data_IF_988070000146
#
_entry.id   IF_988070000146
#
_cell.length_a   1.000
_cell.length_b   1.000
_cell.length_c   1.000
_cell.angle_alpha   90.00
_cell.angle_beta   90.00
_cell.angle_gamma   90.00
#
_symmetry.space_group_name_H-M   'P 1'
#
loop_
_entity.id
_entity.type
_entity.pdbx_description
1 polymer ?
#
# COMPACT_ATOMS: atom_id res chain seq x y z
N UNK A 1 0.74 -19.22 7.61
CA UNK A 1 1.70 -19.45 6.51
C UNK A 1 2.93 -20.00 7.23
N UNK A 2 3.41 -20.52 6.33
CA UNK A 2 4.89 -21.53 7.01
C UNK A 2 5.58 -21.24 7.22
N UNK A 3 6.75 -20.60 8.58
CA UNK A 3 8.02 -20.56 9.05
C UNK A 3 9.21 -21.99 8.47
N UNK A 4 9.85 -21.69 8.36
CA UNK A 4 11.21 -22.38 8.03
C UNK A 4 12.46 -21.99 8.53
N UNK A 5 13.02 -22.39 9.95
CA UNK A 5 14.08 -22.41 10.51
C UNK A 5 14.84 -22.93 10.59
N UNK A 6 16.10 -22.76 10.17
CA UNK A 6 16.95 -23.44 10.06
C UNK A 6 18.24 -23.02 10.74
N UNK A 7 18.89 -24.26 11.60
CA UNK A 7 19.72 -23.88 12.84
C UNK A 7 20.95 -25.40 12.35
N UNK A 8 22.23 -24.46 12.95
CA UNK A 8 22.83 -25.99 12.73
C UNK A 8 23.50 -25.92 14.09
N UNK A 9 23.46 -27.33 14.32
CA UNK A 9 23.74 -27.63 15.73
C UNK A 9 24.80 -28.74 15.72
N UNK A 10 26.26 -28.05 15.60
CA UNK A 10 27.03 -29.43 15.87
C UNK A 10 27.08 -29.85 14.13
N UNK A 11 27.38 -30.98 13.10
CA UNK A 11 27.52 -31.04 12.49
C UNK A 11 26.34 -30.99 11.36
N UNK A 12 24.96 -31.37 12.09
CA UNK A 12 23.55 -31.44 11.92
C UNK A 12 22.77 -30.13 11.40
N UNK A 13 22.24 -29.50 10.19
CA UNK A 13 21.03 -28.98 9.89
C UNK A 13 20.06 -29.46 10.58
N UNK A 14 19.09 -28.86 11.86
CA UNK A 14 17.67 -28.87 11.59
C UNK A 14 16.94 -28.03 11.03
N UNK A 15 16.26 -28.16 10.10
CA UNK A 15 15.24 -27.49 9.43
C UNK A 15 13.54 -27.95 9.97
N UNK A 16 13.24 -26.62 10.33
CA UNK A 16 12.02 -26.84 11.94
C UNK A 16 11.02 -26.01 10.53
N UNK A 17 9.76 -26.40 11.05
CA UNK A 17 8.58 -26.15 10.14
C UNK A 17 7.30 -25.83 11.33
N UNK A 18 7.24 -24.13 11.36
CA UNK A 18 6.60 -23.52 12.00
C UNK A 18 5.57 -23.05 11.63
N UNK A 19 4.26 -23.02 12.24
CA UNK A 19 3.04 -22.07 11.97
C UNK A 19 3.49 -20.58 12.39
N UNK A 20 3.61 -20.05 11.20
CA UNK A 20 3.73 -18.68 11.24
C UNK A 20 2.39 -17.74 12.17
N UNK A 21 1.66 -18.46 12.72
CA UNK A 21 0.54 -17.66 12.99
C UNK A 21 0.75 -17.13 14.38
N UNK A 22 1.64 -18.25 14.71
CA UNK A 22 1.70 -17.58 16.53
C UNK A 22 3.59 -16.43 16.78
N UNK A 23 3.84 -16.40 15.56
CA UNK A 23 4.44 -15.19 15.87
C UNK A 23 3.78 -13.77 15.05
N UNK A 24 4.17 -12.52 15.87
CA UNK A 24 3.43 -11.27 14.76
C UNK A 24 4.10 -11.46 13.45
N UNK A 25 3.37 -11.21 12.21
CA UNK A 25 4.06 -11.36 10.73
C UNK A 25 5.13 -10.17 10.57
N UNK A 26 6.16 -10.71 10.10
CA UNK A 26 6.41 -9.66 9.09
C UNK A 26 5.72 -8.22 9.34
N UNK A 27 6.17 -6.81 9.30
CA UNK A 27 4.82 -6.34 9.51
C UNK A 27 3.40 -6.55 8.59
N UNK A 28 2.28 -5.93 9.14
CA UNK A 28 0.90 -6.53 8.57
C UNK A 28 0.91 -5.13 7.68
N UNK A 29 0.44 -4.47 6.34
CA UNK A 29 -0.16 -3.13 5.70
C UNK A 29 -1.76 -3.68 5.99
N UNK A 30 -2.34 -2.74 6.47
CA UNK A 30 -4.10 -3.02 6.57
C UNK A 30 -4.48 -1.76 5.56
N UNK A 31 -5.23 -2.03 4.79
CA UNK A 31 -5.69 -0.74 3.71
C UNK A 31 -7.59 -1.13 4.00
N UNK A 32 -7.90 0.07 4.91
CA UNK A 32 -9.25 0.48 4.86
C UNK A 32 -9.58 1.57 4.35
N UNK A 33 -9.59 1.75 3.09
CA UNK A 33 -9.88 2.79 2.83
C UNK A 33 -10.62 1.76 1.26
N UNK A 34 -11.39 2.97 0.73
CA UNK A 34 -12.05 2.33 -0.79
C UNK A 34 -11.66 1.86 -1.71
N UNK A 35 -10.29 2.66 -1.76
CA UNK A 35 -9.25 2.79 -2.91
C UNK A 35 -8.14 1.84 -2.90
N UNK A 36 -7.50 1.40 -4.19
CA UNK A 36 -5.95 0.81 -3.95
C UNK A 36 -5.01 1.86 -3.54
N UNK A 37 -4.35 1.11 -2.55
CA UNK A 37 -2.78 2.23 -1.86
C UNK A 37 -1.82 1.56 -2.44
N UNK A 38 -0.76 1.95 -2.92
CA UNK A 38 0.39 1.33 -3.41
C UNK A 38 1.37 1.98 -2.44
N UNK A 39 2.17 1.05 -2.76
CA UNK A 39 3.71 0.70 -1.53
C UNK A 39 4.85 -0.13 -1.80
N UNK A 40 6.22 0.86 -0.99
CA UNK A 40 7.66 0.78 -1.86
C UNK A 40 8.36 0.58 -0.96
N UNK A 41 9.56 -0.02 -0.41
CA UNK A 41 10.46 0.86 0.37
C UNK A 41 11.16 1.73 -0.43
N UNK A 42 11.41 2.91 -0.16
CA UNK A 42 12.00 3.90 -0.04
C UNK A 42 13.61 3.87 -0.14
N UNK A 43 14.24 4.58 -1.04
CA UNK A 43 15.22 4.74 -1.03
C UNK A 43 16.94 4.28 -1.45
N UNK A 44 15.81 2.48 -1.98
CA UNK A 44 16.79 1.59 -3.02
C UNK A 44 16.96 2.16 -4.10
N UNK A 45 18.73 1.84 -4.71
CA UNK A 45 18.77 2.22 -5.81
C UNK A 45 18.52 1.61 -6.82
N UNK A 46 17.70 0.70 -6.58
CA UNK A 46 17.33 -0.28 -8.07
C UNK A 46 15.85 -0.19 -7.57
N UNK A 47 14.75 -0.03 -9.02
CA UNK A 47 13.42 0.47 -8.80
C UNK A 47 12.97 -1.10 -8.93
N UNK A 48 12.58 -1.32 -7.29
CA UNK A 48 11.78 -2.45 -7.37
C UNK A 48 10.43 -2.04 -6.94
N UNK A 49 9.84 -3.46 -7.32
CA UNK A 49 8.30 -3.50 -7.94
C UNK A 49 7.38 -2.45 -6.95
N UNK A 50 6.45 -1.87 -7.18
CA UNK A 50 5.50 -1.17 -6.96
C UNK A 50 4.54 -2.16 -6.37
N UNK A 51 3.98 -2.19 -5.40
CA UNK A 51 3.59 -3.41 -5.51
C UNK A 51 2.05 -2.38 -4.85
N UNK A 52 0.19 -3.60 -4.64
CA UNK A 52 -1.09 -2.75 -4.70
C UNK A 52 -1.55 -3.27 -3.49
N UNK A 53 -2.17 -2.98 -2.79
CA UNK A 53 -2.89 -3.25 -1.79
C UNK A 53 -4.66 -2.47 -1.81
N UNK A 54 -5.48 -3.95 -2.35
CA UNK A 54 -6.93 -3.88 -2.63
C UNK A 54 -7.44 -3.16 -1.38
N UNK A 55 -8.55 -2.39 -2.16
CA UNK A 55 -9.31 -1.93 -0.69
C UNK A 55 -10.22 -2.94 -0.01
N UNK A 56 -10.30 -2.41 1.29
CA UNK A 56 -10.59 -3.71 2.51
C UNK A 56 -9.67 -4.57 2.57
N UNK A 57 -8.15 -4.56 2.71
CA UNK A 57 -7.41 -5.77 2.18
C UNK A 57 -6.44 -5.46 3.09
N UNK A 58 -5.87 -6.99 4.06
CA UNK A 58 -4.69 -6.63 4.22
C UNK A 58 -3.96 -7.65 3.56
N UNK A 59 -2.09 -7.21 3.70
CA UNK A 59 -1.22 -8.07 3.13
C UNK A 59 0.13 -8.14 3.78
N UNK A 60 0.86 -9.58 4.24
CA UNK A 60 1.93 -9.31 4.96
C UNK A 60 3.01 -8.23 4.27
N UNK A 61 3.91 -8.10 5.10
CA UNK A 61 4.86 -6.93 4.23
C UNK A 61 6.12 -7.60 5.31
N UNK A 62 7.23 -7.50 4.20
CA UNK A 62 8.69 -7.57 4.49
C UNK A 62 9.16 -6.69 3.90
N UNK A 63 10.69 -6.48 3.91
CA UNK A 63 11.65 -5.14 3.49
C UNK A 63 11.92 -5.92 1.92
N UNK A 64 12.04 -5.33 0.82
CA UNK A 64 12.48 -5.50 -0.61
C UNK A 64 13.89 -6.06 0.26
N UNK A 65 14.78 -4.50 0.46
CA UNK A 65 16.11 -4.71 1.15
C UNK A 65 16.34 -4.82 2.63
N UNK A 66 16.68 -5.72 3.19
CA UNK A 66 16.27 -5.75 4.90
C UNK A 66 17.89 -4.91 5.70
N UNK A 67 18.78 -4.46 4.75
CA UNK A 67 19.95 -3.64 5.03
C UNK A 67 19.84 -2.51 4.77
N UNK A 68 18.83 -1.77 4.16
CA UNK A 68 18.37 -0.21 3.77
C UNK A 68 17.18 0.28 5.08
N UNK A 69 17.63 1.74 4.69
CA UNK A 69 16.82 2.08 6.03
C UNK A 69 15.05 1.82 5.55
N UNK A 70 14.38 1.83 6.89
CA UNK A 70 13.15 0.81 7.06
C UNK A 70 11.96 2.24 6.60
N UNK A 71 11.78 2.63 5.48
CA UNK A 71 11.22 3.62 5.27
C UNK A 71 10.47 3.59 3.98
N UNK A 72 9.16 3.26 3.92
CA UNK A 72 8.25 2.91 3.54
C UNK A 72 7.65 3.97 3.14
N UNK A 73 7.67 4.11 1.58
CA UNK A 73 6.21 4.98 0.48
C UNK A 73 4.87 3.99 0.59
N UNK A 74 4.06 5.19 0.99
CA UNK A 74 2.64 4.94 0.27
C UNK A 74 2.07 6.07 -0.54
N UNK A 75 1.28 5.22 -1.47
CA UNK A 75 0.45 6.40 -2.74
C UNK A 75 -0.65 5.99 -3.11
N UNK A 76 -1.58 6.74 -3.35
CA UNK A 76 -2.78 6.71 -4.11
C UNK A 76 -2.29 7.49 -5.07
N UNK A 77 -2.91 6.80 -6.57
CA UNK A 77 -3.60 7.01 -7.90
C UNK A 77 -4.14 8.26 -7.67
N UNK A 78 -3.35 9.30 -8.43
CA UNK A 78 -3.88 10.47 -8.53
C UNK A 78 -4.55 11.16 -7.17
N UNK A 79 -3.52 11.02 -5.99
CA UNK A 79 -4.27 11.37 -4.34
C UNK A 79 -2.43 11.57 -3.98
N UNK A 80 -2.21 11.71 -2.99
CA UNK A 80 -0.94 12.30 -2.15
C UNK A 80 0.04 10.97 -2.11
N UNK A 81 1.08 11.61 -1.78
CA UNK A 81 2.20 10.11 -1.57
C UNK A 81 3.12 10.59 -0.50
N UNK A 82 2.82 9.42 0.36
CA UNK A 82 3.57 10.21 1.73
C UNK A 82 4.98 8.88 2.55
N UNK A 83 6.10 9.21 3.07
CA UNK A 83 7.04 7.97 3.09
C UNK A 83 6.61 8.33 4.82
N UNK A 84 7.01 6.82 5.62
CA UNK A 84 6.77 6.67 6.99
C UNK A 84 8.16 5.73 6.89
N UNK A 85 8.36 6.42 7.99
CA UNK A 85 9.90 5.45 9.29
C UNK A 85 8.83 4.69 10.06
N UNK A 86 9.42 3.07 9.70
CA UNK A 86 8.76 1.96 10.07
C UNK A 86 8.87 2.09 11.83
N UNK A 87 10.29 2.43 12.13
CA UNK A 87 10.83 2.10 13.45
C UNK A 87 10.30 3.27 14.73
N UNK A 88 9.33 4.01 13.76
CA UNK A 88 8.99 5.16 14.60
C UNK A 88 7.27 4.21 14.45
N UNK A 89 6.90 4.34 15.98
CA UNK A 89 5.76 3.68 15.95
C UNK A 89 4.39 5.11 15.91
N UNK A 90 4.41 6.12 15.42
CA UNK A 90 3.69 7.34 14.95
C UNK A 90 2.47 7.16 14.33
N UNK A 91 1.50 8.40 14.51
CA UNK A 91 0.74 8.17 13.63
C UNK A 91 1.05 9.55 12.76
N UNK A 92 1.60 8.78 11.34
CA UNK A 92 2.81 9.62 10.40
C UNK A 92 1.19 10.71 9.32
N UNK A 93 1.59 11.41 8.50
CA UNK A 93 1.09 11.75 7.65
C UNK A 93 -0.43 11.49 7.11
N UNK A 94 -1.30 12.08 6.67
CA UNK A 94 -2.49 11.08 5.80
C UNK A 94 -2.63 11.23 4.57
N UNK A 95 -2.93 10.18 4.12
CA UNK A 95 -2.62 10.02 2.66
C UNK A 95 -4.15 10.39 1.87
N UNK A 96 -4.47 11.12 1.02
CA UNK A 96 -5.46 11.66 0.39
C UNK A 96 -5.81 11.48 -1.00
N UNK A 97 -7.03 11.21 -1.12
CA UNK A 97 -7.50 10.22 -2.90
C UNK A 97 -8.26 11.96 -3.62
N UNK A 98 -7.87 12.44 -4.38
CA UNK A 98 -9.07 13.54 -5.60
C UNK A 98 -9.71 12.65 -5.75
N UNK A 99 -11.41 12.45 -5.27
CA UNK A 99 -12.31 12.16 -5.91
C UNK A 99 -12.94 13.56 -6.71
N UNK A 100 -12.90 12.89 -8.32
CA UNK A 100 -13.33 13.75 -8.67
C UNK A 100 -15.04 13.23 -8.98
N UNK A 101 -16.05 14.03 -9.37
CA UNK A 101 -17.68 14.01 -9.03
C UNK A 101 -17.80 14.39 -10.62
N UNK A 102 -17.79 13.34 -11.74
CA UNK A 102 -18.84 14.27 -12.77
C UNK A 102 -19.99 14.26 -12.68
N UNK A 103 -20.37 15.49 -12.80
CA UNK A 103 -22.27 15.69 -12.97
C UNK A 103 -22.20 16.26 -14.73
N UNK A 104 -22.87 14.97 -15.43
CA UNK A 104 -23.13 15.34 -16.79
C UNK A 104 -24.59 16.18 -16.59
N UNK A 105 -25.25 17.09 -17.22
CA UNK A 105 -26.43 17.80 -17.37
C UNK A 105 -26.88 18.05 -18.82
N UNK A 106 -27.80 16.96 -19.16
CA UNK A 106 -28.06 17.60 -20.75
C UNK A 106 -29.32 18.30 -20.61
N UNK A 107 -29.91 18.94 -21.07
CA UNK A 107 -31.17 20.50 -21.04
C UNK A 107 -31.95 19.60 -22.20
N UNK A 108 -32.67 18.75 -22.00
CA UNK A 108 -33.93 18.40 -22.89
C UNK A 108 -34.87 18.98 -23.84
N UNK A 109 -35.10 20.78 -23.31
CA UNK A 109 -35.84 21.61 -24.02
C UNK A 109 -35.14 22.79 -24.36
N UNK A 110 -34.41 22.94 -26.22
CA UNK A 110 -34.29 23.77 -26.28
C UNK A 110 -33.06 23.88 -27.91
N UNK A 111 -33.94 24.04 -29.12
CA UNK A 111 -33.46 23.75 -30.20
C UNK A 111 -31.70 23.18 -30.49
N UNK A 112 -31.17 23.92 -29.66
CA UNK A 112 -29.19 23.46 -29.72
C UNK A 112 -29.02 22.34 -28.81
N UNK A 113 -28.50 21.16 -28.88
CA UNK A 113 -28.03 20.76 -27.69
C UNK A 113 -26.73 21.41 -27.48
N UNK A 114 -26.35 21.83 -26.20
CA UNK A 114 -25.67 21.92 -25.23
C UNK A 114 -25.08 21.22 -24.40
N UNK A 115 -24.03 19.99 -24.32
CA UNK A 115 -23.71 19.47 -23.42
C UNK A 115 -23.33 20.07 -22.48
N UNK A 116 -23.15 20.57 -21.05
CA UNK A 116 -22.03 21.07 -20.58
C UNK A 116 -21.58 20.62 -19.01
N UNK A 117 -20.22 20.07 -19.10
CA UNK A 117 -19.44 19.21 -18.58
C UNK A 117 -19.03 19.95 -17.14
N UNK A 118 -19.47 20.03 -15.77
CA UNK A 118 -18.91 20.34 -14.67
C UNK A 118 -18.19 20.03 -13.98
N UNK A 119 -16.70 19.95 -13.64
CA UNK A 119 -15.63 18.84 -12.78
C UNK A 119 -16.10 20.11 -11.28
N UNK A 120 -16.41 19.09 -10.57
CA UNK A 120 -16.15 19.24 -9.01
C UNK A 120 -15.31 18.85 -8.13
N UNK A 121 -14.39 19.62 -7.78
CA UNK A 121 -12.94 19.36 -6.66
C UNK A 121 -13.67 19.19 -5.39
N UNK A 122 -13.06 18.16 -5.08
CA UNK A 122 -13.87 18.14 -3.26
C UNK A 122 -13.36 18.73 -2.31
#
# INVERSE_FOLDING_TARGET
LLKVEIVLEGPTFHIIFVDAEEFPPPFRIDNHSEVPVYYNQSGLSKPYQKAAIKPKCSVPYTWDEPIEEPLMTLYVQGGSKVTYNLDKLEEGEQLCYENFIYLEATSTFGRNDCNIFLYMKK
#
